data_IF_017976591491
#
_entry.id   IF_017976591491
#
_cell.length_a   1.000
_cell.length_b   1.000
_cell.length_c   1.000
_cell.angle_alpha   90.00
_cell.angle_beta   90.00
_cell.angle_gamma   90.00
#
_symmetry.space_group_name_H-M   'P 1'
#
loop_
_entity.id
_entity.type
_entity.pdbx_description
1 polymer ?
#
# COMPACT_ATOMS: atom_id res chain seq x y z
N UNK A 1 2.14 26.70 23.79
CA UNK A 1 3.05 26.39 22.80
C UNK A 1 3.31 24.58 22.43
N UNK A 2 3.22 24.07 23.26
CA UNK A 2 3.30 22.91 23.15
C UNK A 2 2.33 22.45 21.90
N UNK A 3 1.27 22.58 21.94
CA UNK A 3 0.21 21.76 21.00
C UNK A 3 0.60 21.96 19.66
N UNK A 4 0.66 22.95 19.17
CA UNK A 4 0.98 23.40 17.67
C UNK A 4 2.13 22.65 16.94
N UNK A 5 3.26 22.11 17.64
CA UNK A 5 4.45 21.51 17.06
C UNK A 5 3.61 20.30 16.50
N UNK A 6 3.18 19.51 17.88
CA UNK A 6 2.69 18.47 17.81
C UNK A 6 1.78 17.50 16.75
N UNK A 7 1.02 19.12 16.35
CA UNK A 7 -0.22 18.96 15.64
C UNK A 7 0.15 18.63 13.94
N UNK A 8 1.62 19.88 13.71
CA UNK A 8 2.13 19.90 12.80
C UNK A 8 2.96 18.59 12.27
N UNK A 9 3.84 17.94 13.25
CA UNK A 9 4.42 16.96 13.44
C UNK A 9 3.35 15.39 12.94
N UNK A 10 2.28 15.29 13.57
CA UNK A 10 1.35 14.26 13.09
C UNK A 10 0.99 14.28 11.63
N UNK A 11 0.48 15.70 11.37
CA UNK A 11 0.56 15.56 9.95
C UNK A 11 1.30 15.78 9.00
N UNK A 12 2.24 16.13 9.17
CA UNK A 12 4.06 15.66 8.23
C UNK A 12 3.94 13.97 8.50
N UNK A 13 3.92 13.49 9.31
CA UNK A 13 3.87 11.86 9.67
C UNK A 13 2.66 11.00 8.88
N UNK A 14 1.29 12.07 8.48
CA UNK A 14 -0.20 11.05 8.08
C UNK A 14 0.32 11.30 6.36
N UNK A 15 1.21 12.74 5.78
CA UNK A 15 1.55 12.86 4.94
C UNK A 15 2.76 12.13 4.11
N UNK A 16 3.39 11.82 4.86
CA UNK A 16 4.64 10.96 4.82
C UNK A 16 3.83 8.78 4.56
N UNK A 17 3.15 9.18 5.39
CA UNK A 17 2.38 7.22 4.76
C UNK A 17 1.55 7.27 3.79
N UNK A 18 0.70 8.49 3.13
CA UNK A 18 -0.01 8.65 2.07
C UNK A 18 0.45 8.07 1.16
N UNK A 19 1.91 9.70 0.82
CA UNK A 19 3.02 9.33 0.32
C UNK A 19 3.23 8.23 -0.89
N UNK A 20 3.73 7.51 0.45
CA UNK A 20 4.44 5.82 0.67
C UNK A 20 3.61 4.89 0.28
N UNK A 21 2.12 4.90 0.59
CA UNK A 21 0.81 3.76 -0.21
C UNK A 21 0.85 4.55 -1.66
N UNK A 22 0.73 6.14 -1.87
CA UNK A 22 0.37 6.17 -3.35
C UNK A 22 1.34 5.85 -4.44
N UNK A 23 2.38 5.96 -4.18
CA UNK A 23 3.54 5.39 -4.38
C UNK A 23 3.89 3.90 -5.20
N UNK A 24 3.40 3.12 -4.12
CA UNK A 24 2.95 1.46 -3.93
C UNK A 24 2.47 1.43 -5.23
N UNK A 25 0.87 2.26 -5.28
CA UNK A 25 -0.27 1.85 -5.96
C UNK A 25 0.23 1.99 -7.76
N UNK A 26 1.09 3.61 -7.48
CA UNK A 26 1.95 3.62 -9.43
C UNK A 26 2.34 2.67 -9.75
N UNK A 27 2.99 1.48 -8.59
CA UNK A 27 4.20 0.38 -9.28
C UNK A 27 3.58 -0.51 -9.18
N UNK A 28 2.32 -1.04 -8.83
CA UNK A 28 1.57 -2.01 -8.66
C UNK A 28 0.43 -1.70 -10.29
N UNK A 29 -0.19 -0.77 -10.80
CA UNK A 29 -0.51 -0.50 -11.64
C UNK A 29 0.05 -0.51 -12.69
N UNK A 30 1.35 -0.10 -13.12
CA UNK A 30 2.03 -0.15 -13.75
C UNK A 30 2.74 -1.89 -13.99
N UNK A 31 2.73 -2.74 -12.78
CA UNK A 31 2.89 -3.94 -12.81
C UNK A 31 1.93 -4.62 -13.81
N UNK A 32 0.82 -4.55 -13.41
CA UNK A 32 -0.55 -4.91 -13.80
C UNK A 32 -0.29 -4.71 -15.32
N UNK A 33 -0.33 -3.49 -16.03
CA UNK A 33 -0.41 -3.13 -16.88
C UNK A 33 0.89 -3.54 -18.33
N UNK A 34 2.32 -3.74 -17.41
CA UNK A 34 3.49 -4.84 -17.74
C UNK A 34 2.95 -6.02 -18.28
N UNK A 35 2.61 -6.72 -17.43
CA UNK A 35 2.15 -7.95 -17.31
C UNK A 35 0.69 -8.08 -18.37
N UNK A 36 -0.21 -7.02 -18.80
CA UNK A 36 -1.17 -7.35 -20.09
C UNK A 36 -0.71 -7.09 -21.16
N UNK A 37 0.08 -6.20 -21.33
CA UNK A 37 0.81 -6.15 -22.54
C UNK A 37 1.80 -7.28 -23.01
N UNK A 38 2.58 -7.90 -22.31
CA UNK A 38 3.38 -9.12 -22.07
C UNK A 38 2.66 -10.22 -22.19
N UNK A 39 1.67 -10.68 -22.05
CA UNK A 39 0.63 -11.54 -21.95
C UNK A 39 -0.07 -11.38 -23.89
N UNK A 40 -0.61 -10.10 -24.23
CA UNK A 40 -0.85 -9.93 -24.98
C UNK A 40 0.36 -9.98 -26.56
N UNK A 41 1.55 -9.65 -25.79
CA UNK A 41 2.95 -10.39 -26.99
C UNK A 41 2.72 -11.50 -27.14
N UNK A 42 3.07 -12.48 -26.08
CA UNK A 42 2.66 -13.81 -25.80
C UNK A 42 1.81 -14.26 -27.48
N UNK A 43 0.66 -13.73 -26.98
CA UNK A 43 -0.58 -14.15 -28.02
C UNK A 43 -0.31 -13.76 -29.31
N UNK A 44 0.81 -12.80 -29.51
CA UNK A 44 0.84 -12.40 -31.11
C UNK A 44 1.96 -13.53 -31.64
N UNK A 45 3.19 -13.31 -31.11
CA UNK A 45 4.38 -14.02 -31.46
C UNK A 45 4.42 -15.19 -31.58
N UNK A 46 4.48 -15.68 -33.12
CA UNK A 46 4.99 -17.05 -33.44
C UNK A 46 6.31 -16.65 -34.53
N UNK A 47 7.17 -16.97 -33.61
CA UNK A 47 8.33 -17.17 -34.18
C UNK A 47 9.27 -17.93 -33.49
N UNK A 48 10.96 -18.63 -34.05
CA UNK A 48 11.24 -19.39 -33.96
C UNK A 48 12.35 -19.50 -32.42
N UNK A 49 12.06 -18.00 -31.77
CA UNK A 49 12.56 -17.95 -31.04
C UNK A 49 11.66 -17.57 -29.48
N UNK A 50 10.53 -17.59 -29.62
CA UNK A 50 9.45 -17.57 -28.33
C UNK A 50 9.80 -18.16 -27.28
N UNK A 51 10.14 -19.50 -27.48
CA UNK A 51 10.40 -20.15 -25.91
C UNK A 51 11.37 -19.21 -25.32
N UNK A 52 12.56 -19.11 -25.76
CA UNK A 52 13.82 -17.88 -24.79
C UNK A 52 13.19 -16.91 -24.49
N UNK A 53 12.11 -16.23 -25.62
CA UNK A 53 11.67 -14.64 -25.01
C UNK A 53 10.67 -15.12 -23.63
N UNK A 54 9.92 -16.25 -24.33
CA UNK A 54 9.33 -16.25 -23.15
C UNK A 54 8.99 -16.68 -21.51
N UNK A 55 10.49 -17.85 -21.53
CA UNK A 55 11.16 -18.13 -20.52
C UNK A 55 11.75 -16.79 -19.65
N UNK A 56 12.11 -15.65 -20.46
CA UNK A 56 12.89 -14.56 -19.88
C UNK A 56 11.80 -13.54 -19.09
N UNK A 57 10.61 -13.61 -20.11
CA UNK A 57 9.59 -12.57 -19.49
C UNK A 57 9.05 -13.29 -17.99
N UNK A 58 8.78 -14.92 -18.40
CA UNK A 58 8.43 -15.31 -16.91
C UNK A 58 9.48 -15.06 -15.82
N UNK A 59 10.85 -15.38 -16.01
CA UNK A 59 11.94 -15.00 -15.18
C UNK A 59 11.24 -13.20 -14.67
N UNK A 60 11.18 -12.38 -15.37
CA UNK A 60 11.18 -11.01 -15.12
C UNK A 60 10.08 -10.92 -13.78
N UNK A 61 8.73 -11.45 -14.76
CA UNK A 61 7.53 -11.54 -13.97
C UNK A 61 7.63 -12.16 -12.33
N UNK A 62 8.12 -13.15 -12.38
CA UNK A 62 8.73 -13.64 -11.01
C UNK A 62 9.21 -12.67 -10.14
N UNK A 63 10.60 -12.38 -10.70
CA UNK A 63 11.65 -11.27 -9.76
C UNK A 63 10.70 -9.91 -9.49
N UNK A 64 10.16 -9.67 -10.37
CA UNK A 64 8.97 -8.30 -10.21
C UNK A 64 7.83 -8.58 -9.08
N UNK A 65 7.29 -10.00 -9.17
CA UNK A 65 6.25 -10.35 -8.20
C UNK A 65 6.73 -10.32 -6.93
N UNK A 66 7.85 -10.86 -6.99
CA UNK A 66 8.69 -10.93 -5.06
C UNK A 66 8.72 -9.46 -4.77
N UNK A 67 9.43 -9.09 -5.95
CA UNK A 67 9.54 -7.14 -5.19
C UNK A 67 8.58 -6.60 -4.87
N UNK A 68 7.13 -6.48 -5.44
CA UNK A 68 6.15 -5.90 -4.91
C UNK A 68 5.68 -7.12 -3.50
N UNK A 69 5.56 -7.94 -3.74
CA UNK A 69 5.28 -8.57 -2.22
C UNK A 69 6.10 -8.27 -1.11
N UNK A 70 7.43 -7.40 -1.18
CA UNK A 70 8.59 -7.13 -0.73
C UNK A 70 8.05 -5.68 0.22
N UNK A 71 7.55 -4.89 -1.44
CA UNK A 71 7.18 -3.53 -0.87
C UNK A 71 5.70 -3.47 -0.44
N UNK A 72 4.99 -4.46 -0.66
CA UNK A 72 3.40 -4.51 -0.05
C UNK A 72 3.49 -4.33 1.56
N UNK A 73 4.45 -5.87 1.69
CA UNK A 73 4.83 -5.89 3.27
C UNK A 73 5.05 -4.62 3.88
N UNK A 74 5.92 -4.12 3.70
CA UNK A 74 6.60 -2.55 3.87
C UNK A 74 5.99 -1.87 4.65
N UNK A 75 5.13 -1.42 3.13
CA UNK A 75 3.72 -0.15 3.27
C UNK A 75 2.76 -0.88 4.47
N UNK A 76 2.49 -2.24 4.41
CA UNK A 76 1.07 -2.54 4.83
C UNK A 76 1.50 -2.82 6.43
N UNK A 77 2.10 -3.62 6.76
CA UNK A 77 3.00 -3.52 8.39
C UNK A 77 2.50 -2.59 9.34
N UNK A 78 2.43 -1.28 8.87
CA UNK A 78 2.19 -0.22 9.84
C UNK A 78 1.02 -0.28 9.59
N UNK A 79 0.20 -0.67 8.44
CA UNK A 79 -0.93 -0.34 8.71
C UNK A 79 -2.20 -1.66 9.46
N UNK A 80 -1.78 -2.61 9.27
CA UNK A 80 -2.46 -3.83 9.68
C UNK A 80 -2.10 -4.14 11.37
N UNK A 81 -1.05 -3.48 12.08
CA UNK A 81 -0.35 -3.73 13.01
C UNK A 81 -1.08 -2.25 13.89
N UNK A 82 -1.10 -1.05 13.26
CA UNK A 82 -1.98 -0.10 13.62
C UNK A 82 -3.69 0.47 13.56
N UNK A 83 -3.77 -0.91 12.98
CA UNK A 83 -5.79 -1.26 12.66
C UNK A 83 -6.45 -0.70 14.10
N UNK A 84 -5.89 -2.33 14.54
CA UNK A 84 -6.77 -2.71 15.82
C UNK A 84 -6.20 -2.29 16.86
N UNK A 85 -5.30 -1.31 16.87
CA UNK A 85 -5.16 0.23 18.43
C UNK A 85 -5.39 0.97 18.00
N UNK A 86 -5.47 1.65 16.84
CA UNK A 86 -6.05 2.91 16.79
C UNK A 86 -7.40 2.78 16.37
N UNK A 87 -8.24 1.86 16.11
CA UNK A 87 -9.56 1.13 16.06
C UNK A 87 -10.29 1.56 17.89
N UNK A 88 -9.10 0.67 18.77
CA UNK A 88 -10.02 0.50 19.76
C UNK A 88 -9.73 1.76 20.73
N UNK A 89 -8.52 3.05 20.45
CA UNK A 89 -8.48 3.81 21.40
C UNK A 89 -9.54 4.82 20.46
N UNK A 90 -10.01 4.91 19.16
CA UNK A 90 -11.01 6.07 19.01
C UNK A 90 -12.37 5.12 19.47
N UNK A 91 -12.56 3.87 19.71
CA UNK A 91 -13.86 3.52 20.17
C UNK A 91 -14.05 3.91 21.63
N UNK A 92 -12.83 4.15 22.41
CA UNK A 92 -12.71 4.14 23.75
C UNK A 92 -13.50 6.15 23.73
N UNK A 93 -12.69 6.79 22.84
CA UNK A 93 -12.55 8.42 22.73
C UNK A 93 -14.05 8.20 22.70
N UNK A 94 -14.86 7.94 21.49
CA UNK A 94 -16.19 8.24 21.44
C UNK A 94 -17.09 7.38 22.12
N UNK A 95 -16.81 6.09 23.34
CA UNK A 95 -17.29 6.12 24.10
C UNK A 95 -17.40 7.09 25.70
N UNK A 96 -16.04 7.42 25.67
CA UNK A 96 -15.78 8.00 26.85
C UNK A 96 -16.54 9.89 26.76
N UNK A 97 -16.35 10.48 25.36
CA UNK A 97 -17.52 11.68 25.20
C UNK A 97 -18.33 11.14 25.59
N UNK A 98 -19.88 10.58 24.97
CA UNK A 98 -20.88 10.23 24.98
C UNK A 98 -20.74 10.03 26.82
N UNK A 99 -20.26 9.56 27.23
CA UNK A 99 -20.52 9.11 29.01
C UNK A 99 -20.29 10.35 29.52
N UNK A 100 -19.69 11.30 29.54
CA UNK A 100 -19.28 12.75 29.69
C UNK A 100 -20.55 13.63 29.25
N UNK A 101 -20.58 13.57 28.18
CA UNK A 101 -21.70 14.50 27.43
C UNK A 101 -23.44 14.57 28.19
N UNK A 102 -23.46 12.76 28.21
CA UNK A 102 -24.46 12.39 29.46
C UNK A 102 -24.10 12.40 31.26
N UNK A 103 -23.26 13.02 31.39
CA UNK A 103 -22.97 14.02 32.76
C UNK A 103 -23.23 14.99 33.23
N UNK A 104 -23.16 15.94 32.11
CA UNK A 104 -23.59 17.42 31.97
C UNK A 104 -24.88 17.82 31.86
N UNK A 105 -25.65 17.15 31.17
CA UNK A 105 -27.52 17.03 30.90
C UNK A 105 -28.14 16.74 31.92
#
# INVERSE_FOLDING_TARGET
MKSNIDESQLLENAKKKVGRVKFFYIHLICYIIGISLMIYNLYIVVDEYADVITGLNISIIVLWTVVIIIQAWSVFKGQLLFKKDWEDKKVKEYLGEKQQEQRWE
#
